data_IF_640592471957
#
_entry.id   IF_640592471957
#
_cell.length_a   1.000
_cell.length_b   1.000
_cell.length_c   1.000
_cell.angle_alpha   90.00
_cell.angle_beta   90.00
_cell.angle_gamma   90.00
#
_symmetry.space_group_name_H-M   'P 1'
#
loop_
_entity.id
_entity.type
_entity.pdbx_description
1 polymer ?
#
# COMPACT_ATOMS: atom_id res chain seq x y z
N UNK A 1 9.44 -47.70 -23.51
CA UNK A 1 10.16 -47.83 -22.52
C UNK A 1 8.98 -47.92 -21.03
N UNK A 2 9.86 -48.20 -20.03
CA UNK A 2 9.11 -47.67 -18.88
C UNK A 2 9.33 -46.47 -18.34
N UNK A 3 7.94 -45.89 -17.87
CA UNK A 3 7.79 -44.48 -17.82
C UNK A 3 8.78 -44.96 -16.15
N UNK A 4 9.31 -43.12 -16.19
CA UNK A 4 10.59 -42.86 -15.11
C UNK A 4 9.13 -42.92 -13.41
N UNK A 5 10.19 -43.11 -12.94
CA UNK A 5 9.67 -43.61 -11.56
C UNK A 5 8.96 -42.22 -11.12
N UNK A 6 9.37 -41.02 -11.01
CA UNK A 6 8.98 -40.28 -10.61
C UNK A 6 7.53 -39.57 -11.44
N UNK A 7 7.41 -39.91 -13.17
CA UNK A 7 6.49 -40.06 -13.69
C UNK A 7 5.00 -40.67 -13.07
N UNK A 8 5.81 -42.16 -12.45
CA UNK A 8 4.89 -42.72 -12.27
C UNK A 8 4.15 -41.96 -10.67
N UNK A 9 4.95 -41.78 -10.07
CA UNK A 9 4.64 -41.01 -8.76
C UNK A 9 3.43 -39.53 -9.16
N UNK A 10 4.08 -38.72 -10.06
CA UNK A 10 3.64 -37.98 -10.16
C UNK A 10 1.69 -38.04 -10.50
N UNK A 11 1.85 -39.02 -11.54
CA UNK A 11 0.54 -39.23 -12.28
C UNK A 11 -0.54 -40.45 -10.82
N UNK A 12 0.21 -40.79 -9.89
CA UNK A 12 -0.60 -41.68 -9.02
C UNK A 12 -0.87 -40.24 -7.76
N UNK A 13 -0.22 -39.42 -7.70
CA UNK A 13 -0.64 -38.44 -6.88
C UNK A 13 -1.74 -37.51 -7.65
N UNK A 14 -1.93 -37.35 -8.81
CA UNK A 14 -2.49 -36.20 -9.50
C UNK A 14 -3.76 -37.36 -9.93
N UNK A 15 -3.79 -38.91 -9.85
CA UNK A 15 -4.87 -38.98 -9.66
C UNK A 15 -5.63 -39.44 -8.36
N UNK A 16 -5.00 -39.86 -7.53
CA UNK A 16 -5.40 -39.89 -6.06
C UNK A 16 -6.02 -38.78 -5.38
N UNK A 17 -5.63 -37.42 -5.80
CA UNK A 17 -6.05 -36.32 -5.43
C UNK A 17 -7.52 -36.01 -6.34
N UNK A 18 -7.42 -36.01 -7.22
CA UNK A 18 -8.38 -35.80 -8.51
C UNK A 18 -9.75 -36.99 -8.01
N UNK A 19 -9.30 -37.92 -7.90
CA UNK A 19 -10.22 -38.86 -7.36
C UNK A 19 -10.60 -39.15 -5.96
N UNK A 20 -10.08 -38.30 -5.08
CA UNK A 20 -10.37 -38.12 -3.65
C UNK A 20 -11.60 -36.51 -3.47
N UNK A 21 -11.60 -36.35 -4.18
CA UNK A 21 -12.62 -35.26 -4.31
C UNK A 21 -14.55 -35.41 -4.09
N UNK A 22 -14.55 -36.74 -3.98
CA UNK A 22 -15.70 -37.40 -4.07
C UNK A 22 -15.85 -37.83 -2.21
N UNK A 23 -15.42 -37.77 -1.82
CA UNK A 23 -15.05 -38.36 -0.29
C UNK A 23 -14.20 -37.77 1.16
N UNK A 24 -13.05 -36.81 0.89
CA UNK A 24 -12.95 -36.22 1.73
C UNK A 24 -13.15 -34.30 2.15
N UNK A 25 -14.08 -34.71 3.12
CA UNK A 25 -14.45 -32.61 3.87
C UNK A 25 -13.87 -32.75 4.76
N UNK A 26 -12.34 -33.19 5.10
CA UNK A 26 -11.46 -32.90 6.72
C UNK A 26 -9.93 -32.93 6.69
N UNK A 27 -9.55 -31.41 6.06
CA UNK A 27 -8.24 -31.64 5.64
C UNK A 27 -7.76 -30.58 5.01
N UNK A 28 -6.59 -29.96 6.00
CA UNK A 28 -5.78 -28.53 5.08
C UNK A 28 -4.81 -28.69 4.82
N UNK A 29 -3.91 -28.30 3.75
CA UNK A 29 -2.83 -27.55 2.95
C UNK A 29 -2.16 -27.25 3.36
N UNK A 30 -0.80 -26.98 3.71
CA UNK A 30 -0.07 -25.79 3.66
C UNK A 30 0.79 -25.74 2.54
N UNK A 31 1.15 -24.67 2.00
CA UNK A 31 2.23 -23.38 0.76
C UNK A 31 2.69 -22.33 1.68
N UNK A 32 3.72 -22.75 2.40
CA UNK A 32 4.12 -21.63 3.06
C UNK A 32 3.61 -21.18 3.80
N UNK A 33 3.33 -19.97 3.36
CA UNK A 33 2.30 -19.00 4.93
C UNK A 33 0.87 -19.45 4.40
N UNK A 34 0.76 -19.70 3.76
CA UNK A 34 -0.96 -20.24 3.07
C UNK A 34 -1.78 -21.50 3.76
N UNK A 35 -2.55 -21.68 4.10
CA UNK A 35 -3.42 -22.55 3.73
C UNK A 35 -4.50 -22.77 3.16
N UNK A 36 -5.20 -24.06 2.00
CA UNK A 36 -5.73 -24.45 1.49
C UNK A 36 -6.52 -25.65 2.01
N UNK A 37 -8.05 -25.33 1.33
CA UNK A 37 -8.57 -26.78 1.67
C UNK A 37 -8.28 -27.37 0.24
N UNK A 38 -8.77 -28.64 0.68
CA UNK A 38 -8.63 -29.99 -0.26
C UNK A 38 -8.76 -29.52 -2.07
N UNK A 39 -9.91 -29.15 -2.10
CA UNK A 39 -10.45 -28.24 -3.51
C UNK A 39 -9.74 -26.94 -4.24
N UNK A 40 -9.09 -26.72 -3.44
CA UNK A 40 -8.73 -25.26 -3.77
C UNK A 40 -7.30 -25.24 -3.82
N UNK A 41 -6.66 -26.74 -3.43
CA UNK A 41 -4.96 -27.11 -3.60
C UNK A 41 -4.98 -27.99 -4.69
N UNK A 42 -5.93 -28.51 -5.42
CA UNK A 42 -6.26 -29.47 -6.41
C UNK A 42 -6.52 -28.45 -7.78
N UNK A 43 -7.48 -27.07 -7.27
CA UNK A 43 -7.50 -26.17 -8.47
C UNK A 43 -6.08 -25.29 -8.71
N UNK A 44 -5.43 -25.31 -7.75
CA UNK A 44 -3.95 -24.34 -7.70
C UNK A 44 -2.70 -25.43 -8.62
N UNK A 45 -3.42 -26.89 -8.45
CA UNK A 45 -2.65 -27.57 -9.21
C UNK A 45 -2.67 -28.42 -10.64
N UNK A 46 -4.27 -27.44 -10.50
CA UNK A 46 -4.82 -27.75 -12.51
C UNK A 46 -4.64 -26.29 -12.98
N UNK A 47 -4.30 -25.17 -11.93
CA UNK A 47 -3.96 -23.93 -12.70
C UNK A 47 -2.09 -24.10 -13.13
N UNK A 48 -1.52 -25.09 -12.32
CA UNK A 48 -0.16 -25.18 -12.64
C UNK A 48 0.55 -26.09 -14.16
N UNK A 49 -0.66 -26.72 -13.99
CA UNK A 49 -1.21 -27.85 -15.09
C UNK A 49 -1.21 -27.04 -16.68
N UNK A 50 -2.36 -26.08 -16.36
CA UNK A 50 -2.57 -25.47 -17.70
C UNK A 50 -1.36 -24.33 -18.19
N UNK A 51 -0.90 -24.11 -17.34
CA UNK A 51 0.13 -23.20 -17.09
C UNK A 51 1.50 -24.02 -17.95
N UNK A 52 1.93 -25.10 -17.47
CA UNK A 52 2.83 -25.85 -17.97
C UNK A 52 2.35 -26.64 -19.53
N UNK A 53 1.15 -26.85 -19.58
CA UNK A 53 0.68 -26.78 -20.98
C UNK A 53 1.11 -25.51 -21.95
N UNK A 54 0.12 -24.49 -21.79
CA UNK A 54 0.48 -23.34 -22.67
C UNK A 54 1.90 -22.89 -22.56
N UNK A 55 2.94 -22.81 -21.52
CA UNK A 55 4.32 -22.61 -21.86
C UNK A 55 5.28 -23.13 -22.84
N UNK A 56 4.53 -24.62 -23.21
CA UNK A 56 4.95 -25.57 -24.42
C UNK A 56 4.44 -25.29 -25.43
N UNK A 57 2.91 -24.56 -25.47
CA UNK A 57 2.35 -24.69 -26.73
C UNK A 57 3.34 -23.89 -28.03
N UNK A 58 3.88 -22.86 -27.70
CA UNK A 58 4.60 -22.05 -28.79
C UNK A 58 6.27 -23.02 -29.43
N UNK A 59 6.67 -23.68 -28.62
CA UNK A 59 7.81 -24.64 -29.12
C UNK A 59 7.49 -25.91 -29.12
N UNK A 60 8.07 -25.29 -31.28
CA UNK A 60 7.89 -26.27 -32.23
C UNK A 60 8.83 -27.76 -32.13
N UNK A 61 8.74 -28.57 -31.56
CA UNK A 61 10.13 -28.80 -30.66
C UNK A 61 9.94 -29.79 -29.77
N UNK A 62 8.88 -30.78 -29.30
CA UNK A 62 9.23 -31.75 -28.85
C UNK A 62 9.57 -32.20 -26.84
N UNK A 63 8.42 -31.37 -26.52
CA UNK A 63 8.57 -31.73 -25.22
C UNK A 63 6.82 -32.46 -24.95
N UNK A 64 7.38 -33.92 -24.91
CA UNK A 64 6.07 -34.28 -24.50
C UNK A 64 5.07 -34.02 -23.44
N UNK A 65 3.89 -34.75 -23.45
CA UNK A 65 2.89 -34.30 -21.84
C UNK A 65 3.57 -35.01 -21.11
N UNK A 66 4.51 -35.98 -20.56
CA UNK A 66 5.21 -36.50 -19.45
C UNK A 66 5.99 -35.37 -19.27
N UNK A 67 6.25 -34.95 -19.41
CA UNK A 67 7.47 -33.47 -19.34
C UNK A 67 7.15 -32.59 -18.57
N UNK A 68 5.50 -32.07 -19.17
CA UNK A 68 4.95 -31.13 -18.86
C UNK A 68 3.78 -31.10 -17.50
N UNK A 69 3.50 -32.87 -17.72
CA UNK A 69 3.02 -32.99 -16.02
C UNK A 69 4.39 -33.31 -15.07
N UNK A 70 5.19 -33.51 -15.47
CA UNK A 70 6.45 -33.63 -14.20
C UNK A 70 6.86 -32.01 -13.69
N UNK A 71 6.85 -31.31 -14.82
CA UNK A 71 6.92 -29.67 -14.31
C UNK A 71 6.42 -28.95 -13.70
N UNK A 72 4.92 -28.96 -13.96
CA UNK A 72 3.80 -29.27 -13.11
C UNK A 72 3.53 -29.62 -11.71
N UNK A 73 3.59 -30.71 -11.78
CA UNK A 73 3.83 -31.56 -10.35
C UNK A 73 4.97 -30.69 -9.45
N UNK A 74 6.27 -31.04 -9.86
CA UNK A 74 7.17 -30.07 -9.20
C UNK A 74 6.91 -28.82 -8.86
N UNK A 75 6.31 -27.96 -9.63
CA UNK A 75 5.59 -26.76 -9.31
C UNK A 75 5.08 -26.65 -8.28
N UNK A 76 4.36 -27.54 -8.03
CA UNK A 76 3.51 -27.52 -6.85
C UNK A 76 3.79 -28.19 -5.71
N UNK A 77 4.77 -28.68 -5.93
CA UNK A 77 6.03 -29.26 -4.51
C UNK A 77 7.09 -28.25 -4.06
N UNK A 78 7.46 -27.39 -5.07
CA UNK A 78 7.96 -26.30 -5.21
C UNK A 78 7.60 -25.44 -3.98
N UNK A 79 5.94 -25.15 -4.39
CA UNK A 79 5.34 -24.10 -3.46
C UNK A 79 5.22 -24.34 -1.98
N UNK A 80 5.33 -25.84 -1.89
CA UNK A 80 5.27 -26.00 0.00
C UNK A 80 6.65 -25.29 -0.01
N UNK A 81 7.54 -25.11 -0.47
CA UNK A 81 9.11 -24.57 -0.15
C UNK A 81 9.07 -23.07 -0.34
N UNK A 82 8.66 -22.25 0.57
CA UNK A 82 8.71 -21.04 0.55
C UNK A 82 10.08 -20.49 0.56
N UNK A 83 10.96 -20.48 1.01
CA UNK A 83 12.27 -19.88 1.56
C UNK A 83 13.23 -19.96 0.36
N UNK A 84 13.77 -22.04 0.14
CA UNK A 84 14.89 -22.77 -0.93
C UNK A 84 14.39 -22.03 -2.43
N UNK A 85 15.22 -22.71 -3.22
CA UNK A 85 15.22 -23.16 -4.35
C UNK A 85 14.00 -23.56 -5.10
N UNK A 86 13.24 -23.01 -6.00
CA UNK A 86 11.99 -23.55 -6.62
C UNK A 86 12.26 -23.85 -8.09
N UNK A 87 13.00 -24.39 -8.70
CA UNK A 87 13.54 -24.73 -9.48
C UNK A 87 12.55 -24.84 -11.05
N UNK A 88 11.73 -25.64 -10.29
CA UNK A 88 10.23 -26.23 -11.42
C UNK A 88 9.30 -24.61 -11.84
N UNK A 89 9.06 -23.63 -10.30
CA UNK A 89 8.11 -22.87 -10.46
C UNK A 89 9.13 -21.77 -11.25
N UNK A 90 10.73 -21.62 -11.01
CA UNK A 90 11.57 -20.62 -11.89
C UNK A 90 11.22 -20.61 -13.25
N UNK A 91 10.79 -22.07 -13.72
CA UNK A 91 11.30 -22.52 -15.11
C UNK A 91 9.62 -22.62 -15.48
N UNK A 92 8.93 -22.67 -14.86
CA UNK A 92 7.13 -22.33 -15.63
C UNK A 92 7.17 -21.04 -15.62
N UNK A 93 7.45 -20.53 -14.75
CA UNK A 93 6.89 -18.74 -14.86
C UNK A 93 7.81 -18.21 -15.68
N UNK A 94 8.56 -18.06 -15.47
CA UNK A 94 9.87 -17.29 -16.22
C UNK A 94 10.55 -16.10 -15.30
N UNK A 95 11.28 -15.93 -15.21
CA UNK A 95 12.35 -14.57 -15.02
C UNK A 95 12.03 -12.86 -15.80
N UNK A 96 11.52 -13.34 -16.95
CA UNK A 96 10.93 -12.02 -17.41
C UNK A 96 10.08 -11.65 -17.90
N UNK A 97 8.90 -12.39 -16.94
CA UNK A 97 7.64 -12.03 -16.78
C UNK A 97 7.22 -11.38 -15.85
N UNK A 98 7.93 -10.98 -14.92
CA UNK A 98 8.03 -9.90 -13.64
C UNK A 98 6.78 -9.13 -13.95
N UNK A 99 7.36 -7.83 -14.75
CA UNK A 99 6.19 -6.86 -14.85
C UNK A 99 5.47 -7.33 -15.54
N UNK A 100 4.77 -7.75 -16.33
CA UNK A 100 3.44 -8.81 -16.95
C UNK A 100 2.56 -9.30 -16.36
N UNK A 101 2.98 -9.86 -15.23
CA UNK A 101 2.05 -10.97 -14.00
C UNK A 101 1.79 -10.11 -13.01
N UNK A 102 2.43 -8.99 -12.71
CA UNK A 102 2.09 -7.96 -11.83
C UNK A 102 1.50 -6.58 -12.39
N UNK A 103 1.06 -6.33 -13.48
CA UNK A 103 0.60 -5.48 -14.08
C UNK A 103 -1.39 -5.57 -14.09
N UNK A 104 -1.93 -4.72 -13.11
CA UNK A 104 -3.17 -4.90 -12.59
C UNK A 104 -4.12 -4.92 -13.71
N UNK A 105 -4.29 -4.41 -14.98
CA UNK A 105 -4.78 -4.78 -16.35
C UNK A 105 -4.58 -6.13 -17.06
N UNK A 106 -3.62 -7.06 -16.91
CA UNK A 106 -2.83 -8.60 -17.41
C UNK A 106 -2.85 -9.20 -16.19
N UNK A 107 -3.03 -8.95 -15.06
CA UNK A 107 -3.43 -10.11 -13.67
C UNK A 107 -4.83 -10.42 -14.05
N UNK A 108 -5.78 -9.89 -14.81
CA UNK A 108 -6.70 -10.49 -15.05
C UNK A 108 -7.14 -11.43 -16.25
N UNK A 109 -5.54 -11.64 -17.15
CA UNK A 109 -5.63 -12.85 -17.27
C UNK A 109 -5.99 -14.08 -16.87
N UNK A 110 -6.63 -14.98 -16.87
CA UNK A 110 -6.55 -16.12 -16.03
C UNK A 110 -5.64 -17.08 -15.62
N UNK A 111 -4.57 -16.68 -16.43
CA UNK A 111 -3.52 -17.19 -16.13
C UNK A 111 -2.48 -18.24 -15.10
N UNK A 112 -3.00 -16.99 -14.45
CA UNK A 112 -1.89 -17.08 -13.13
C UNK A 112 -2.61 -16.55 -11.30
N UNK A 113 -4.49 -16.23 -11.92
CA UNK A 113 -5.42 -16.02 -10.90
C UNK A 113 -5.28 -16.27 -9.67
N UNK A 114 -4.61 -17.93 -9.29
CA UNK A 114 -3.79 -18.25 -8.54
C UNK A 114 -3.07 -17.67 -6.99
N UNK A 115 -3.67 -17.07 -6.13
CA UNK A 115 -2.80 -16.17 -4.85
C UNK A 115 -2.12 -16.30 -4.62
N UNK A 116 -2.07 -17.96 -4.41
CA UNK A 116 -0.64 -18.29 -4.22
C UNK A 116 0.49 -18.23 -4.61
N UNK A 117 0.15 -18.47 -6.27
CA UNK A 117 1.23 -18.88 -7.47
C UNK A 117 1.63 -17.00 -7.22
N UNK A 118 0.43 -16.30 -6.91
CA UNK A 118 1.55 -15.02 -7.21
C UNK A 118 1.83 -14.25 -5.94
N UNK A 119 1.55 -14.65 -4.88
CA UNK A 119 2.58 -14.47 -3.56
C UNK A 119 3.72 -15.04 -3.56
N UNK A 120 3.86 -16.02 -3.82
CA UNK A 120 4.86 -16.81 -3.73
C UNK A 120 5.75 -16.00 -4.62
N UNK A 121 5.35 -15.58 -6.26
CA UNK A 121 6.26 -15.23 -7.03
C UNK A 121 7.03 -13.51 -6.52
N UNK A 122 5.66 -13.19 -5.47
CA UNK A 122 6.04 -11.75 -5.20
C UNK A 122 7.53 -11.86 -3.99
N UNK A 123 7.01 -12.26 -3.30
CA UNK A 123 7.77 -12.81 -2.24
C UNK A 123 9.64 -13.38 -2.91
N UNK A 124 9.56 -14.54 -3.99
CA UNK A 124 10.70 -14.35 -4.47
C UNK A 124 11.18 -13.32 -5.05
N UNK A 125 10.75 -12.78 -5.63
CA UNK A 125 11.58 -11.56 -6.50
C UNK A 125 10.88 -10.07 -5.89
N UNK A 126 10.91 -10.10 -4.74
CA UNK A 126 10.61 -8.63 -3.96
C UNK A 126 11.86 -7.83 -4.31
N UNK A 127 13.05 -8.37 -4.02
CA UNK A 127 14.13 -7.35 -4.46
C UNK A 127 14.60 -7.00 -5.65
N UNK A 128 13.83 -7.34 -6.43
CA UNK A 128 13.78 -7.21 -8.00
C UNK A 128 12.97 -6.60 -8.86
N UNK A 129 11.90 -6.21 -7.99
CA UNK A 129 10.58 -5.57 -7.86
C UNK A 129 11.20 -4.19 -7.93
N UNK A 130 10.19 -2.80 -8.42
CA UNK A 130 10.63 -1.27 -8.40
C UNK A 130 10.03 -0.99 -6.75
N UNK A 131 10.53 0.16 -6.05
CA UNK A 131 10.37 0.39 -4.95
C UNK A 131 8.93 0.34 -5.00
N UNK A 132 8.26 1.25 -6.02
CA UNK A 132 6.81 1.32 -6.21
C UNK A 132 5.97 0.10 -6.16
N UNK A 133 6.27 -1.02 -6.71
CA UNK A 133 5.97 -2.30 -7.08
C UNK A 133 5.76 -2.84 -5.52
N UNK A 134 6.87 -2.64 -4.71
CA UNK A 134 7.40 -3.10 -3.46
C UNK A 134 5.99 -2.80 -2.55
N UNK A 135 5.74 -1.53 -2.39
CA UNK A 135 5.12 -0.95 -2.21
C UNK A 135 3.28 -1.11 -2.27
N UNK A 136 3.16 -1.21 -3.52
CA UNK A 136 1.79 -1.88 -3.70
C UNK A 136 1.57 -3.11 -3.68
N UNK A 137 2.32 -4.35 -3.73
CA UNK A 137 2.09 -6.02 -3.10
C UNK A 137 2.73 -5.90 -1.98
N UNK A 138 2.89 -4.74 -1.25
CA UNK A 138 3.50 -5.35 0.21
C UNK A 138 4.12 -6.09 0.80
N UNK A 139 5.24 -6.45 -0.09
CA UNK A 139 6.34 -7.23 -0.05
C UNK A 139 6.83 -7.83 0.94
N UNK A 140 6.86 -6.68 2.44
CA UNK A 140 6.91 -7.55 3.74
C UNK A 140 5.95 -7.75 4.52
N UNK A 141 4.70 -8.29 4.11
CA UNK A 141 4.03 -9.19 4.38
C UNK A 141 4.17 -10.72 4.82
N UNK A 142 4.29 -11.14 5.25
CA UNK A 142 4.24 -12.62 5.31
C UNK A 142 3.51 -13.52 3.97
N UNK A 143 2.18 -12.98 3.62
CA UNK A 143 1.51 -12.89 2.34
C UNK A 143 1.18 -11.81 1.81
N UNK A 144 2.25 -11.54 0.56
CA UNK A 144 2.49 -10.69 0.25
C UNK A 144 1.19 -10.80 -0.91
N UNK A 145 0.39 -9.71 -1.64
CA UNK A 145 -0.55 -9.77 -2.58
C UNK A 145 -0.76 -8.52 -3.40
N UNK A 146 -1.43 -8.58 -4.52
CA UNK A 146 -1.56 -7.43 -5.68
C UNK A 146 -1.92 -6.53 -4.90
N UNK A 147 -1.90 -5.18 -5.47
CA UNK A 147 -2.65 -3.86 -5.16
C UNK A 147 -4.19 -3.84 -5.08
N UNK A 148 -4.55 -3.27 -3.89
CA UNK A 148 -6.32 -3.67 -4.34
C UNK A 148 -6.68 -2.56 -5.69
N UNK A 149 -7.82 -3.00 -6.39
CA UNK A 149 -8.22 -2.18 -7.25
C UNK A 149 -9.21 -1.28 -7.29
N UNK A 150 -10.37 -1.33 -6.06
CA UNK A 150 -10.96 -0.48 -5.51
C UNK A 150 -10.24 1.13 -4.29
N UNK A 151 -11.50 1.81 -4.44
CA UNK A 151 -11.29 3.13 -3.81
C UNK A 151 -11.43 2.64 -2.26
N UNK A 152 -11.67 1.46 -2.07
CA UNK A 152 -12.61 0.84 -0.66
C UNK A 152 -11.43 0.33 0.18
N UNK A 153 -10.95 0.20 1.41
CA UNK A 153 -10.24 0.01 2.19
C UNK A 153 -10.61 -1.21 2.23
N UNK A 154 -11.08 -1.48 2.73
CA UNK A 154 -12.03 -2.92 3.42
C UNK A 154 -12.16 -3.75 2.14
N UNK A 155 -12.08 -3.72 1.16
CA UNK A 155 -12.64 -4.85 0.21
C UNK A 155 -11.83 -5.82 -0.42
N UNK A 156 -12.28 -7.18 -0.82
CA UNK A 156 -11.49 -8.53 -0.97
C UNK A 156 -9.96 -8.11 -1.97
N UNK A 157 -8.96 -8.75 -1.66
CA UNK A 157 -8.11 -8.60 -2.44
C UNK A 157 -8.86 -9.41 -3.87
N UNK A 158 -8.00 -9.07 -4.86
CA UNK A 158 -8.53 -10.38 -6.06
C UNK A 158 -7.66 -11.39 -5.64
N UNK A 159 -8.20 -12.41 -5.98
CA UNK A 159 -8.53 -13.89 -5.00
C UNK A 159 -7.60 -14.24 -3.83
N UNK A 160 -8.81 -13.61 -2.70
CA UNK A 160 -8.49 -13.89 -1.56
C UNK A 160 -8.60 -15.23 -0.78
N UNK A 161 -7.29 -15.47 -0.91
CA UNK A 161 -6.84 -16.46 0.52
C UNK A 161 -7.19 -16.14 1.97
N UNK A 162 -7.53 -17.16 2.75
CA UNK A 162 -7.91 -16.64 4.03
C UNK A 162 -7.58 -15.44 5.14
N UNK A 163 -5.74 -15.95 4.74
CA UNK A 163 -4.84 -14.89 5.18
C UNK A 163 -4.89 -13.85 4.56
N UNK A 164 -5.80 -12.94 3.39
CA UNK A 164 -6.21 -11.74 3.35
C UNK A 164 -7.46 -11.27 3.69
N UNK A 165 -7.95 -11.96 4.22
CA UNK A 165 -9.66 -11.70 4.55
C UNK A 165 -9.64 -11.21 6.46
N UNK A 166 -8.55 -10.95 6.83
CA UNK A 166 -8.54 -10.47 8.16
C UNK A 166 -7.93 -9.16 8.61
N UNK A 167 -7.61 -8.97 7.42
CA UNK A 167 -7.35 -6.79 7.23
C UNK A 167 -7.07 -6.29 5.85
N UNK A 168 -7.54 -5.52 6.48
CA UNK A 168 -7.72 -4.58 5.04
C UNK A 168 -6.46 -4.42 4.54
N UNK A 169 -6.98 -4.28 2.98
CA UNK A 169 -5.68 -4.42 2.04
C UNK A 169 -4.76 -3.50 2.15
N UNK A 170 -5.24 -1.91 2.61
CA UNK A 170 -4.48 -0.62 2.57
C UNK A 170 -5.22 0.08 3.65
N UNK A 171 -4.13 0.91 4.03
CA UNK A 171 -4.23 2.17 4.94
C UNK A 171 -4.99 3.16 4.54
N UNK A 172 -6.58 3.78 5.49
CA UNK A 172 -7.23 3.99 5.02
C UNK A 172 -6.63 5.54 4.16
N UNK A 173 -7.30 6.26 3.80
CA UNK A 173 -6.80 7.88 3.49
C UNK A 173 -6.75 8.46 4.60
N UNK A 174 -7.66 8.72 5.53
CA UNK A 174 -8.26 9.55 6.43
C UNK A 174 -7.32 9.32 7.66
N UNK A 175 -6.35 7.96 7.69
CA UNK A 175 -5.55 7.43 9.10
C UNK A 175 -4.29 9.02 8.49
N UNK A 176 -4.15 8.90 7.67
CA UNK A 176 -2.84 9.87 6.97
C UNK A 176 -2.20 11.18 6.98
N UNK A 177 -1.46 11.53 8.30
CA UNK A 177 -0.94 12.87 7.99
C UNK A 177 -0.51 13.17 7.06
N UNK A 178 -0.39 14.42 6.92
CA UNK A 178 0.28 15.12 5.41
C UNK A 178 1.50 15.30 5.22
N UNK A 179 2.13 15.24 6.49
CA UNK A 179 3.72 14.71 6.69
C UNK A 179 3.98 13.88 8.03
N UNK A 180 4.55 12.08 7.67
CA UNK A 180 4.16 11.44 8.91
C UNK A 180 5.23 11.70 10.16
N UNK A 181 5.57 12.07 11.33
CA UNK A 181 5.85 12.08 12.21
C UNK A 181 6.89 11.46 12.30
N UNK A 182 8.36 12.03 12.60
CA UNK A 182 10.01 11.52 12.28
C UNK A 182 10.20 10.29 12.85
N UNK A 183 9.11 10.46 13.93
CA UNK A 183 9.78 8.21 14.76
C UNK A 183 8.75 7.72 14.33
N UNK A 184 7.80 7.72 13.86
CA UNK A 184 6.20 6.55 13.45
C UNK A 184 6.77 5.46 12.21
N UNK A 185 7.79 6.26 11.63
CA UNK A 185 8.60 5.65 10.19
C UNK A 185 9.97 5.28 10.37
N UNK A 186 10.71 4.09 9.68
CA UNK A 186 12.11 4.29 9.75
C UNK A 186 12.53 5.15 8.60
N UNK A 187 12.02 6.47 8.27
CA UNK A 187 12.40 7.88 7.53
C UNK A 187 14.17 7.83 7.37
N UNK A 188 14.50 7.58 5.96
CA UNK A 188 15.77 8.22 5.76
C UNK A 188 15.72 9.70 5.61
N UNK A 189 15.23 10.69 5.75
CA UNK A 189 14.92 11.85 6.07
C UNK A 189 14.12 12.71 6.76
N UNK A 190 13.78 11.49 8.12
CA UNK A 190 13.21 12.13 8.94
C UNK A 190 12.97 14.02 9.79
N UNK A 191 14.28 14.12 9.02
CA UNK A 191 14.48 15.49 9.26
C UNK A 191 14.06 16.53 8.75
N UNK A 192 13.89 16.00 7.46
CA UNK A 192 13.49 16.92 6.78
C UNK A 192 11.98 17.05 5.99
N UNK A 193 10.98 18.14 6.24
CA UNK A 193 9.93 17.76 6.07
C UNK A 193 9.23 17.51 4.00
N UNK A 194 9.77 17.69 3.31
CA UNK A 194 9.54 16.99 2.00
C UNK A 194 9.99 15.55 2.05
N UNK A 195 11.30 15.30 3.22
CA UNK A 195 11.14 13.68 3.06
C UNK A 195 10.36 13.33 4.01
N UNK A 196 9.44 13.83 5.02
CA UNK A 196 8.37 13.71 5.82
C UNK A 196 6.99 12.94 4.95
N UNK A 197 6.28 14.50 4.02
CA UNK A 197 5.68 14.70 3.14
C UNK A 197 5.88 12.73 2.11
N UNK A 198 7.13 12.37 1.63
CA UNK A 198 7.67 11.08 0.76
C UNK A 198 6.80 10.13 1.75
N UNK A 199 7.34 10.62 2.89
CA UNK A 199 7.11 9.10 4.06
C UNK A 199 5.79 8.65 4.10
N UNK A 200 4.56 9.78 4.13
CA UNK A 200 3.20 9.80 3.88
C UNK A 200 2.81 9.32 2.63
N UNK A 201 3.33 10.19 1.36
CA UNK A 201 3.06 9.43 0.13
C UNK A 201 3.33 8.06 -0.20
N UNK A 202 4.30 7.14 0.72
CA UNK A 202 4.76 6.32 0.78
C UNK A 202 3.63 5.19 1.20
N UNK A 203 3.26 5.88 2.80
CA UNK A 203 2.60 4.93 3.53
C UNK A 203 1.42 4.97 2.63
N UNK A 204 0.57 5.72 2.16
CA UNK A 204 -0.83 6.10 1.61
C UNK A 204 -0.47 5.00 0.44
N UNK A 205 0.53 5.03 -0.68
CA UNK A 205 0.58 4.17 -2.28
C UNK A 205 0.66 2.50 -1.17
N UNK A 206 0.86 2.36 0.66
CA UNK A 206 0.98 0.99 0.26
C UNK A 206 -0.33 0.50 0.34
N UNK A 207 -0.21 -0.98 -0.31
CA UNK A 207 -1.41 -1.50 -0.80
C UNK A 207 -2.02 -1.08 -1.93
N UNK A 208 -1.55 -0.12 -2.64
CA UNK A 208 -2.13 0.99 -3.74
C UNK A 208 -1.10 0.88 -5.06
N UNK A 209 -1.54 0.71 -6.41
CA UNK A 209 -1.34 1.18 -7.27
C UNK A 209 -0.93 2.26 -7.62
N UNK A 210 -1.86 3.63 -7.03
CA UNK A 210 -1.63 4.56 -7.86
C UNK A 210 -0.79 5.62 -8.30
N UNK A 211 -0.86 6.20 -9.05
CA UNK A 211 0.47 7.00 -9.39
C UNK A 211 0.28 8.38 -8.15
N UNK A 212 1.96 8.64 -8.33
CA UNK A 212 2.61 9.53 -7.23
C UNK A 212 1.88 10.52 -7.26
N UNK A 213 1.11 11.33 -8.41
CA UNK A 213 0.20 12.44 -8.23
C UNK A 213 -0.87 12.73 -7.75
N UNK A 214 -1.49 11.04 -7.36
CA UNK A 214 -2.58 10.63 -6.99
C UNK A 214 -2.53 10.86 -5.37
N UNK A 215 -1.66 10.58 -4.66
CA UNK A 215 -1.07 10.62 -3.55
C UNK A 215 -0.61 12.04 -2.92
N UNK A 216 0.17 12.75 -3.88
CA UNK A 216 0.33 13.85 -2.98
C UNK A 216 -1.59 14.63 -3.19
N UNK A 217 -1.96 14.87 -4.11
CA UNK A 217 -3.45 15.08 -4.38
C UNK A 217 -3.93 14.77 -3.17
N UNK A 218 -3.87 13.64 -2.81
CA UNK A 218 -5.20 12.82 -1.84
C UNK A 218 -4.49 13.37 0.03
N UNK A 219 -3.15 13.60 -0.20
CA UNK A 219 -2.59 14.64 1.35
C UNK A 219 -2.60 15.94 0.95
N UNK A 220 -3.45 16.67 0.50
CA UNK A 220 -3.39 18.06 0.04
C UNK A 220 -1.76 18.76 -0.32
N UNK A 221 -1.02 17.51 -0.61
CA UNK A 221 0.62 17.95 -1.02
C UNK A 221 0.51 18.81 -2.49
N UNK A 222 1.11 19.47 -2.91
CA UNK A 222 1.95 20.21 -4.23
C UNK A 222 1.55 18.97 -5.05
N UNK A 223 0.73 18.65 -6.23
CA UNK A 223 0.94 17.95 -7.30
C UNK A 223 2.60 17.27 -7.86
N UNK A 224 2.90 18.42 -7.86
CA UNK A 224 4.42 18.84 -8.40
C UNK A 224 5.63 17.71 -7.33
N UNK A 225 5.16 17.12 -6.01
CA UNK A 225 5.88 17.09 -5.24
C UNK A 225 6.53 15.31 -6.20
N UNK A 226 5.25 14.97 -6.85
CA UNK A 226 5.25 13.21 -7.77
C UNK A 226 6.81 13.51 -8.01
N UNK A 227 7.38 14.35 -8.85
CA UNK A 227 8.55 14.24 -9.70
C UNK A 227 9.90 14.24 -8.58
N UNK A 228 9.98 14.97 -6.86
CA UNK A 228 10.95 14.78 -5.98
C UNK A 228 10.56 12.87 -5.57
N UNK A 229 9.82 12.57 -5.93
CA UNK A 229 9.47 11.25 -4.89
C UNK A 229 10.46 10.42 -5.43
N UNK A 230 10.53 9.51 -7.06
CA UNK A 230 11.35 8.93 -8.24
C UNK A 230 12.99 9.35 -7.58
N UNK A 231 13.30 10.70 -7.54
CA UNK A 231 14.34 11.27 -7.66
C UNK A 231 14.74 10.95 -6.16
N UNK A 232 14.21 10.97 -4.78
CA UNK A 232 14.80 10.43 -3.96
C UNK A 232 14.99 9.15 -3.46
N UNK A 233 14.10 8.74 -3.90
CA UNK A 233 13.84 6.86 -3.93
C UNK A 233 14.73 6.03 -4.69
N UNK A 234 15.48 6.97 -5.78
CA UNK A 234 16.47 6.32 -6.61
C UNK A 234 17.59 6.43 -6.13
N UNK A 235 17.71 7.15 -4.71
CA UNK A 235 18.70 7.45 -4.10
C UNK A 235 18.51 6.70 -2.71
N UNK A 236 17.75 6.18 -2.38
CA UNK A 236 17.96 5.37 -0.85
C UNK A 236 18.28 3.76 -0.80
N UNK A 237 19.27 3.73 -0.20
CA UNK A 237 19.66 2.99 -0.21
C UNK A 237 19.15 1.53 0.01
N UNK A 238 19.43 0.42 -0.40
CA UNK A 238 18.42 -1.35 -0.21
C UNK A 238 17.98 -1.14 1.23
N UNK A 239 18.91 -1.44 2.17
CA UNK A 239 18.55 -1.61 3.60
C UNK A 239 17.89 -0.52 3.72
N UNK A 240 17.57 0.96 3.78
CA UNK A 240 17.26 1.66 4.34
C UNK A 240 15.78 1.89 4.03
N UNK A 241 15.85 1.48 2.58
CA UNK A 241 14.25 0.82 1.55
C UNK A 241 13.75 -0.20 2.55
N UNK A 242 14.63 -1.05 2.88
CA UNK A 242 13.45 -2.14 3.19
C UNK A 242 13.16 -2.12 4.72
N UNK A 243 14.13 -1.38 5.80
CA UNK A 243 13.57 -0.91 6.59
C UNK A 243 12.32 0.14 7.21
N UNK A 244 12.33 0.31 5.89
CA UNK A 244 11.41 1.86 5.57
C UNK A 244 10.17 1.03 5.68
N UNK A 245 9.90 -0.06 4.60
CA UNK A 245 8.58 -0.85 4.27
C UNK A 245 8.10 -1.64 5.22
N UNK A 246 9.27 -2.18 6.48
CA UNK A 246 8.94 -3.05 7.47
C UNK A 246 8.32 -2.07 8.34
N UNK A 247 8.47 -1.00 8.70
CA UNK A 247 8.26 0.18 9.51
C UNK A 247 7.09 0.22 9.36
N UNK A 248 6.46 0.93 7.53
CA UNK A 248 5.25 0.51 7.38
C UNK A 248 4.06 -0.20 7.56
N UNK A 249 4.80 -1.59 7.38
CA UNK A 249 3.74 -2.78 7.52
C UNK A 249 3.64 -2.94 9.10
N UNK A 250 4.33 -2.96 9.97
CA UNK A 250 3.98 -2.42 11.33
C UNK A 250 3.51 -1.45 12.12
N UNK A 251 3.59 -0.15 11.30
CA UNK A 251 3.02 0.62 11.87
C UNK A 251 1.47 0.80 11.18
N UNK A 252 1.17 0.35 10.11
CA UNK A 252 -0.14 -0.34 9.84
C UNK A 252 -1.17 -1.08 10.53
N UNK A 253 -0.37 -2.52 10.77
CA UNK A 253 -0.87 -3.27 11.87
C UNK A 253 -1.12 -2.59 13.17
N UNK A 254 -0.16 -1.50 13.82
CA UNK A 254 -0.81 -0.86 14.70
C UNK A 254 -1.80 0.03 14.51
N UNK A 255 -2.06 1.09 13.46
CA UNK A 255 -3.26 1.39 13.60
C UNK A 255 -4.84 0.61 13.23
N UNK A 256 -4.66 -0.29 12.58
CA UNK A 256 -5.00 -1.49 12.86
C UNK A 256 -6.35 -1.70 14.18
N UNK A 257 -5.62 -1.75 15.06
CA UNK A 257 -5.73 -1.71 16.78
C UNK A 257 -5.89 -0.73 17.25
N UNK A 258 -5.44 -0.01 16.90
CA UNK A 258 -5.74 1.65 17.66
C UNK A 258 -5.44 2.66 16.32
N UNK A 259 -6.90 2.77 15.54
CA UNK A 259 -7.09 3.40 14.33
C UNK A 259 -7.11 5.33 15.13
N UNK A 260 -6.40 5.95 14.40
CA UNK A 260 -6.34 7.73 15.23
C UNK A 260 -7.59 8.46 15.17
N UNK A 261 -7.77 8.74 15.88
CA UNK A 261 -9.21 9.49 16.60
C UNK A 261 -9.22 10.60 15.27
N UNK A 262 -8.43 11.01 14.32
CA UNK A 262 -8.52 12.17 13.47
C UNK A 262 -8.66 11.85 12.25
N UNK A 263 -9.59 11.93 11.74
CA UNK A 263 -10.00 12.34 10.24
C UNK A 263 -9.02 13.52 9.35
N UNK A 264 -7.72 12.84 9.28
CA UNK A 264 -6.71 14.09 8.80
C UNK A 264 -7.30 14.19 7.27
N UNK A 265 -7.81 13.16 6.35
CA UNK A 265 -8.61 14.35 5.09
C UNK A 265 -9.70 14.95 5.12
N UNK A 266 -10.35 15.23 6.44
CA UNK A 266 -11.66 15.58 6.82
C UNK A 266 -10.91 16.61 7.14
N UNK A 267 -9.67 17.04 7.79
CA UNK A 267 -9.33 18.17 7.89
C UNK A 267 -8.62 19.10 7.47
N UNK A 268 -7.90 18.48 6.49
CA UNK A 268 -7.43 19.09 5.11
C UNK A 268 -8.53 19.69 4.28
N UNK A 269 -9.85 18.55 3.93
CA UNK A 269 -10.47 19.54 2.96
C UNK A 269 -11.29 20.89 3.83
N UNK A 270 -11.72 20.99 5.16
CA UNK A 270 -12.26 21.74 6.32
C UNK A 270 -11.41 22.92 6.32
N UNK A 271 -10.15 22.70 6.41
CA UNK A 271 -9.30 23.74 6.47
C UNK A 271 -8.33 24.42 5.10
N UNK A 272 -8.85 23.80 4.22
CA UNK A 272 -8.71 24.50 2.83
C UNK A 272 -9.68 25.88 2.46
N UNK A 273 -10.57 25.98 3.11
CA UNK A 273 -11.23 27.27 2.99
C UNK A 273 -10.59 28.16 3.90
N UNK A 274 -10.26 29.10 3.32
CA UNK A 274 -9.38 30.26 3.72
C UNK A 274 -9.92 31.33 4.73
N UNK A 275 -11.28 31.49 4.34
CA UNK A 275 -12.27 32.31 4.85
C UNK A 275 -12.65 32.13 5.73
N UNK A 276 -13.15 30.44 6.13
CA UNK A 276 -13.52 30.13 7.09
C UNK A 276 -12.54 30.39 7.89
N UNK A 277 -11.15 29.61 8.08
CA UNK A 277 -10.32 29.71 8.88
C UNK A 277 -9.79 31.13 9.50
N UNK A 278 -9.45 32.29 8.54
CA UNK A 278 -9.56 33.33 8.84
C UNK A 278 -10.27 34.02 10.18
N UNK A 279 -11.92 33.70 9.62
CA UNK A 279 -12.95 34.31 10.54
C UNK A 279 -12.51 33.70 11.86
N UNK A 280 -12.32 32.57 12.07
CA UNK A 280 -12.59 31.60 13.04
C UNK A 280 -11.33 32.11 13.79
N UNK A 281 -10.15 32.21 13.41
CA UNK A 281 -8.63 32.56 14.03
C UNK A 281 -9.23 34.12 14.47
N UNK A 282 -9.68 34.96 13.84
CA UNK A 282 -9.39 36.41 14.40
C UNK A 282 -11.02 36.59 15.11
N UNK A 283 -11.85 35.48 15.41
CA UNK A 283 -13.00 36.14 16.63
C UNK A 283 -12.12 34.91 17.70
N UNK A 284 -11.40 34.11 17.63
CA UNK A 284 -11.18 33.21 18.74
C UNK A 284 -9.88 33.58 19.18
N UNK A 285 -9.19 34.47 18.46
CA UNK A 285 -7.39 34.98 18.88
C UNK A 285 -7.57 35.89 18.61
N UNK A 286 -8.01 36.81 17.70
CA UNK A 286 -7.45 37.91 17.31
C UNK A 286 -7.45 39.16 18.08
N UNK A 287 -7.44 39.10 19.71
CA UNK A 287 -7.17 39.93 20.37
C UNK A 287 -6.18 39.15 21.64
N UNK A 288 -5.73 38.09 21.41
CA UNK A 288 -5.08 37.47 22.50
C UNK A 288 -3.36 37.29 22.16
N UNK A 289 -3.12 37.50 20.97
CA UNK A 289 -2.06 37.85 20.08
C UNK A 289 -1.47 38.78 19.62
N UNK A 290 -0.13 39.43 19.30
CA UNK A 290 0.58 40.33 18.40
C UNK A 290 1.09 39.52 17.40
N UNK A 291 0.62 38.01 17.22
CA UNK A 291 1.20 37.48 16.17
C UNK A 291 0.54 37.78 14.95
N UNK A 292 0.84 37.88 13.41
CA UNK A 292 0.29 37.92 12.19
C UNK A 292 -0.62 37.01 12.03
N UNK A 293 -2.01 37.07 12.12
CA UNK A 293 -2.96 36.53 11.35
C UNK A 293 -2.57 35.35 10.27
N UNK A 294 -1.94 35.98 9.86
CA UNK A 294 -1.44 35.41 8.22
C UNK A 294 -0.32 33.70 9.16
N UNK A 295 1.01 33.89 10.21
CA UNK A 295 1.25 33.40 10.72
C UNK A 295 0.51 32.52 11.78
N UNK A 296 -0.71 32.84 12.34
CA UNK A 296 -1.56 32.02 13.07
C UNK A 296 -2.37 30.96 11.81
N UNK A 297 -2.96 31.03 11.29
CA UNK A 297 -3.45 30.50 10.55
C UNK A 297 -2.39 29.40 9.71
N UNK A 298 -1.01 29.64 9.35
CA UNK A 298 -0.25 28.44 8.71
C UNK A 298 0.39 27.44 10.01
N UNK A 299 0.24 28.16 11.47
CA UNK A 299 0.71 27.36 12.68
C UNK A 299 -0.65 26.35 12.65
N UNK A 300 -1.34 27.11 12.97
CA UNK A 300 -2.72 26.15 12.97
C UNK A 300 -3.15 25.24 12.13
N UNK A 301 -2.54 25.62 10.61
CA UNK A 301 -3.08 24.43 9.41
C UNK A 301 -1.74 23.52 10.02
N UNK A 302 -0.76 23.60 10.01
CA UNK A 302 0.28 22.42 10.76
C UNK A 302 -0.27 21.65 11.68
N UNK A 303 -0.57 22.09 12.78
CA UNK A 303 -1.42 21.64 14.14
C UNK A 303 -2.25 19.98 13.47
N UNK A 304 -3.37 21.26 12.64
CA UNK A 304 -4.38 20.88 12.59
C UNK A 304 -4.32 19.57 11.62
N UNK A 305 -3.63 19.65 10.09
CA UNK A 305 -3.92 18.85 9.24
C UNK A 305 -2.63 17.79 9.45
N UNK A 306 -1.55 18.23 10.57
CA UNK A 306 -0.32 17.31 10.96
C UNK A 306 0.61 17.62 9.52
N UNK A 307 0.71 18.84 8.99
CA UNK A 307 0.92 19.08 7.93
C UNK A 307 2.49 20.31 8.35
N UNK A 308 2.96 21.02 7.27
CA UNK A 308 3.76 21.88 7.35
C UNK A 308 3.90 22.71 6.26
N UNK A 309 4.19 24.08 6.94
CA UNK A 309 3.77 25.70 5.95
C UNK A 309 4.64 25.68 4.64
N UNK A 310 5.54 25.23 4.19
CA UNK A 310 5.67 24.33 3.19
C UNK A 310 5.25 24.30 2.22
N UNK A 311 3.49 23.28 2.69
CA UNK A 311 2.51 22.39 1.61
C UNK A 311 1.39 22.92 1.95
N UNK A 312 1.10 24.08 2.30
CA UNK A 312 -0.05 25.18 2.91
C UNK A 312 -0.58 25.37 1.50
N UNK A 313 -1.62 25.24 1.63
CA UNK A 313 -2.51 25.90 -0.06
C UNK A 313 -1.81 27.04 0.27
N UNK A 314 -1.67 27.48 -1.27
CA UNK A 314 -1.62 29.22 -1.90
C UNK A 314 -2.48 30.13 -0.75
N UNK A 315 -3.44 29.96 -1.07
CA UNK A 315 -4.78 30.64 0.00
C UNK A 315 -4.35 30.70 1.68
N UNK A 316 -3.96 29.95 2.13
CA UNK A 316 -3.34 29.48 3.56
C UNK A 316 -1.70 30.33 3.66
N UNK A 317 -0.98 30.28 3.01
CA UNK A 317 0.27 30.57 3.06
C UNK A 317 0.58 31.86 2.90
N UNK A 318 1.29 32.59 3.61
CA UNK A 318 1.72 34.20 3.47
C UNK A 318 2.35 34.26 2.40
N UNK A 319 1.55 34.89 1.32
CA UNK A 319 2.07 35.67 0.28
C UNK A 319 1.56 34.59 -0.86
N UNK A 320 2.05 35.27 -2.15
CA UNK A 320 2.30 34.01 -3.33
C UNK A 320 3.51 32.73 -3.48
N UNK A 321 4.62 32.99 -2.53
CA UNK A 321 5.17 31.87 -2.48
C UNK A 321 4.94 31.34 -1.27
N UNK A 322 5.27 30.13 -1.14
CA UNK A 322 4.87 28.90 -0.29
C UNK A 322 6.16 28.98 0.96
N UNK A 323 7.35 29.67 0.59
CA UNK A 323 8.13 29.30 1.63
C UNK A 323 7.92 31.14 2.88
N UNK A 324 7.57 30.83 3.82
CA UNK A 324 7.24 31.16 5.04
C UNK A 324 8.43 32.23 5.45
N UNK A 325 9.99 31.80 5.09
CA UNK A 325 10.44 33.25 5.25
C UNK A 325 11.51 32.25 7.00
N UNK A 326 12.57 33.44 6.88
CA UNK A 326 13.68 32.76 7.89
C UNK A 326 12.75 33.23 9.56
N UNK A 327 12.00 33.59 9.62
CA UNK A 327 11.75 34.14 10.52
C UNK A 327 10.66 33.39 11.46
N UNK A 328 9.88 32.95 10.12
CA UNK A 328 9.12 31.65 10.66
C UNK A 328 9.47 31.30 11.33
N UNK A 329 10.42 30.12 11.91
CA UNK A 329 10.65 29.11 13.07
C UNK A 329 10.32 29.86 14.86
N UNK A 330 10.34 31.56 14.64
CA UNK A 330 10.76 31.96 16.30
C UNK A 330 8.97 32.32 16.30
N UNK A 331 8.35 32.97 15.07
CA UNK A 331 6.86 33.21 15.12
C UNK A 331 6.22 31.82 15.01
N UNK A 332 6.44 30.54 15.05
CA UNK A 332 5.84 29.50 14.85
C UNK A 332 5.85 29.03 16.36
N UNK A 333 7.08 28.88 17.24
CA UNK A 333 6.95 28.75 18.82
C UNK A 333 6.41 29.58 19.06
N UNK A 334 6.42 31.00 19.23
CA UNK A 334 5.68 31.96 19.65
C UNK A 334 4.31 31.78 20.04
N UNK A 335 3.64 31.40 18.47
CA UNK A 335 2.01 31.30 18.55
C UNK A 335 1.60 30.22 18.77
N UNK A 336 2.82 28.96 19.20
CA UNK A 336 2.02 28.01 19.96
C UNK A 336 2.29 27.94 21.42
N UNK A 337 3.39 28.50 21.44
CA UNK A 337 3.04 29.27 23.13
C UNK A 337 2.01 29.97 23.93
N UNK A 338 1.76 31.22 22.77
CA UNK A 338 0.67 32.16 22.76
C UNK A 338 -0.91 31.42 22.64
N UNK A 339 -1.02 30.21 21.63
CA UNK A 339 -2.32 30.40 21.31
C UNK A 339 -2.68 28.80 21.22
N UNK A 340 -2.21 27.95 21.79
CA UNK A 340 -2.31 26.52 21.97
C UNK A 340 -3.53 26.50 22.73
N UNK A 341 -4.41 26.29 23.61
CA UNK A 341 -5.48 26.34 24.21
C UNK A 341 -7.04 27.20 23.17
N UNK A 342 -6.58 28.05 22.44
CA UNK A 342 -7.29 28.37 21.49
C UNK A 342 -7.34 27.88 20.16
N UNK A 343 -6.19 27.18 19.52
CA UNK A 343 -5.41 26.22 18.85
C UNK A 343 -6.38 24.75 19.13
N UNK A 344 -6.69 24.29 20.06
CA UNK A 344 -7.72 22.99 20.72
C UNK A 344 -8.71 23.36 20.69
N UNK A 345 -9.49 24.33 20.97
CA UNK A 345 -11.03 24.85 20.68
C UNK A 345 -11.54 24.77 19.16
N UNK A 346 -10.30 25.89 18.46
CA UNK A 346 -10.74 25.98 17.11
C UNK A 346 -10.76 24.75 16.43
N UNK A 347 -9.53 23.49 16.47
CA UNK A 347 -9.49 22.22 16.14
C UNK A 347 -10.61 21.40 16.45
N UNK A 348 -11.39 21.83 17.74
CA UNK A 348 -12.65 20.60 17.94
C UNK A 348 -13.90 21.55 17.06
N UNK A 349 -14.43 22.79 16.83
CA UNK A 349 -14.55 23.02 16.65
C UNK A 349 -14.95 22.82 14.75
N UNK A 350 -13.65 22.40 13.82
CA UNK A 350 -13.46 22.30 12.96
C UNK A 350 -13.65 20.83 12.96
N UNK A 351 -13.50 19.95 13.37
CA UNK A 351 -14.07 18.71 13.90
C UNK A 351 -15.33 17.92 13.91
N UNK A 352 -16.10 18.99 14.36
CA UNK A 352 -17.74 19.02 14.70
C UNK A 352 -18.02 18.99 12.90
N UNK A 353 -17.34 20.28 12.86
CA UNK A 353 -17.84 20.96 11.16
C UNK A 353 -17.69 19.74 9.78
N UNK A 354 -16.65 19.12 10.32
CA UNK A 354 -15.92 18.34 9.38
C UNK A 354 -16.84 17.16 9.14
N UNK A 355 -17.35 16.30 10.58
CA UNK A 355 -18.10 15.40 10.36
C UNK A 355 -19.64 15.72 9.77
N UNK A 356 -19.81 17.15 9.83
CA UNK A 356 -21.37 17.46 9.40
C UNK A 356 -21.02 17.15 7.82
N UNK A 357 -19.78 17.58 7.55
CA UNK A 357 -19.45 17.92 5.72
C UNK A 357 -19.47 16.50 5.00
N UNK A 358 -18.83 15.41 5.82
CA UNK A 358 -18.45 13.90 5.31
C UNK A 358 -19.69 13.41 5.62
N UNK A 359 -20.79 13.58 6.24
CA UNK A 359 -22.03 12.27 6.44
C UNK A 359 -22.44 11.87 5.14
N UNK A 360 -22.55 10.54 5.57
CA UNK A 360 -23.07 9.81 4.27
C UNK A 360 -24.46 10.67 3.67
N UNK A 361 -24.56 11.20 2.67
CA UNK A 361 -25.47 12.37 1.72
C UNK A 361 -25.60 13.14 1.39
N UNK A 362 -24.73 14.42 1.95
CA UNK A 362 -23.82 15.68 1.56
C UNK A 362 -23.30 15.45 0.82
N UNK A 363 -24.26 16.10 -0.70
CA UNK A 363 -23.17 16.01 -1.78
C UNK A 363 -22.01 17.32 -1.71
N UNK A 364 -20.75 17.10 -1.79
CA UNK A 364 -19.76 17.97 -1.60
C UNK A 364 -19.52 17.93 -3.04
N UNK A 365 -19.82 19.46 -3.93
CA UNK A 365 -19.51 19.67 -5.20
C UNK A 365 -18.36 19.81 -5.26
N UNK A 366 -17.37 19.26 -5.71
CA UNK A 366 -16.04 19.57 -6.01
C UNK A 366 -15.59 20.52 -6.80
N UNK A 367 -14.71 21.97 -6.47
CA UNK A 367 -14.34 22.85 -6.60
C UNK A 367 -14.07 23.02 -8.71
#
# INVERSE_FOLDING_TARGET
MPASPDLLAAQDTIRDRFADTSTHQGGTESFGPFTLDPTSANDLLATLLREAIRYYEPQRGGVGLPERVLLAYHAFLDLHVWEDEAPALDELLGSDNVHRLLHPSTCTDAALGEPVILAWYINRHRGRLSYRMQLACRTERAAPSLPAQSREAWEPLPATLVEHGSEPARPPAEWIPQLMPPQVLALPWASDPLGRALGSMCFLNLGRGNPWSHAAVELGLPRRLQHHVAGRLRRVHQRQWSDLLRSMEDYFNQLLHDPPPINYRARRLVANDPLLLQTLLAEQLGTETNTPLAVLRLVFWEQYTGGHALFAPPRIAIGQNADPGPAYPNLREDALQQCHEGFEHLAEELDQRAEILLAPGTRVEPP
#
